data_IF_626801069270
#
_entry.id   IF_626801069270
#
_cell.length_a   1.000
_cell.length_b   1.000
_cell.length_c   1.000
_cell.angle_alpha   90.00
_cell.angle_beta   90.00
_cell.angle_gamma   90.00
#
_symmetry.space_group_name_H-M   'P 1'
#
loop_
_entity.id
_entity.type
_entity.pdbx_description
1 polymer ?
#
# COMPACT_ATOMS: atom_id res chain seq x y z
N UNK A 1 37.83 55.91 -9.13
CA UNK A 1 36.76 56.34 -7.85
C UNK A 1 35.28 55.86 -8.16
N UNK A 2 34.91 55.16 -6.71
CA UNK A 2 33.22 54.63 -6.87
C UNK A 2 32.49 54.90 -7.85
N UNK A 3 31.70 53.48 -7.78
CA UNK A 3 31.06 53.17 -7.19
C UNK A 3 29.49 52.45 -8.60
N UNK A 4 28.83 51.69 -8.27
CA UNK A 4 27.50 50.80 -7.91
C UNK A 4 26.55 51.29 -8.33
N UNK A 5 26.00 49.87 -8.71
CA UNK A 5 24.42 49.85 -8.95
C UNK A 5 23.45 50.07 -9.76
N UNK A 6 22.69 49.34 -10.88
CA UNK A 6 21.62 48.42 -10.45
C UNK A 6 21.21 48.06 -11.19
N UNK A 7 20.75 46.64 -10.48
CA UNK A 7 20.26 45.13 -11.39
C UNK A 7 18.57 45.71 -11.79
N UNK A 8 18.44 45.26 -13.23
CA UNK A 8 16.86 45.74 -13.96
C UNK A 8 16.55 44.54 -13.90
N UNK A 9 14.82 44.43 -12.88
CA UNK A 9 14.01 43.23 -12.80
C UNK A 9 14.00 42.15 -13.47
N UNK A 10 13.98 41.11 -13.23
CA UNK A 10 13.34 40.14 -14.58
C UNK A 10 11.42 40.32 -14.04
N UNK A 11 10.83 40.36 -15.09
CA UNK A 11 9.50 40.34 -15.16
C UNK A 11 8.82 39.13 -14.84
N UNK A 12 8.71 38.45 -13.19
CA UNK A 12 7.91 37.94 -13.31
C UNK A 12 6.12 37.94 -13.34
N UNK A 13 5.70 37.52 -14.99
CA UNK A 13 4.02 37.36 -14.90
C UNK A 13 3.48 37.10 -13.92
N UNK A 14 3.24 37.67 -12.57
CA UNK A 14 2.02 36.98 -11.75
C UNK A 14 1.31 35.95 -12.01
N UNK A 15 0.86 35.17 -11.99
CA UNK A 15 -0.31 34.31 -12.42
C UNK A 15 -0.71 34.15 -10.68
N UNK A 16 -2.11 34.91 -11.31
CA UNK A 16 -3.03 35.67 -10.34
C UNK A 16 -4.00 34.54 -9.52
N UNK A 17 -3.45 34.20 -8.35
CA UNK A 17 -4.06 33.02 -7.59
C UNK A 17 -5.70 32.70 -7.29
N UNK A 18 -6.75 33.70 -7.91
CA UNK A 18 -7.93 33.57 -8.36
C UNK A 18 -7.88 33.02 -9.24
N UNK A 19 -7.40 32.46 -10.26
CA UNK A 19 -7.42 31.97 -11.92
C UNK A 19 -7.31 29.88 -11.32
N UNK A 20 -6.65 29.59 -10.08
CA UNK A 20 -6.05 28.33 -9.84
C UNK A 20 -7.04 28.02 -8.69
N UNK A 21 -8.32 28.92 -7.97
CA UNK A 21 -9.10 28.87 -7.06
C UNK A 21 -10.31 28.35 -7.72
N UNK A 22 -10.50 28.02 -9.03
CA UNK A 22 -11.72 28.26 -10.14
C UNK A 22 -11.87 27.07 -10.77
N UNK A 23 -10.46 26.23 -10.73
CA UNK A 23 -10.46 24.90 -10.84
C UNK A 23 -10.57 23.80 -9.61
N UNK A 24 -11.11 24.23 -8.65
CA UNK A 24 -11.95 23.18 -7.39
C UNK A 24 -12.90 22.29 -8.33
N UNK A 25 -12.31 21.68 -9.83
CA UNK A 25 -13.06 20.54 -9.99
C UNK A 25 -13.51 20.11 -8.65
N UNK A 26 -14.85 19.74 -8.52
CA UNK A 26 -15.93 19.03 -7.88
C UNK A 26 -15.31 17.64 -8.07
N UNK A 27 -14.62 17.11 -6.80
CA UNK A 27 -14.14 16.21 -6.80
C UNK A 27 -15.28 15.00 -6.84
N UNK A 28 -16.28 15.02 -8.10
CA UNK A 28 -17.32 13.99 -8.04
C UNK A 28 -17.20 12.84 -7.26
N UNK A 29 -17.35 12.76 -6.09
CA UNK A 29 -17.22 11.39 -4.98
C UNK A 29 -17.81 10.22 -5.44
N UNK A 30 -16.98 10.12 -6.53
CA UNK A 30 -16.91 8.56 -6.37
C UNK A 30 -17.03 7.40 -5.87
N UNK A 31 -17.78 7.59 -5.18
CA UNK A 31 -18.56 6.65 -3.75
C UNK A 31 -18.61 5.35 -4.55
N UNK A 32 -18.08 4.53 -4.19
CA UNK A 32 -17.71 2.98 -5.40
C UNK A 32 -17.13 2.94 -6.19
N UNK A 33 -15.66 3.60 -6.50
CA UNK A 33 -15.00 2.57 -7.46
C UNK A 33 -14.16 1.41 -6.19
N UNK A 34 -14.46 0.15 -6.43
CA UNK A 34 -13.21 -0.98 -5.76
C UNK A 34 -11.94 -0.37 -6.25
N UNK A 35 -11.03 -0.35 -5.41
CA UNK A 35 -9.53 -0.11 -6.16
C UNK A 35 -9.28 -1.01 -7.02
N UNK A 36 -8.70 -0.81 -8.29
CA UNK A 36 -8.46 -1.91 -8.97
C UNK A 36 -7.04 -3.09 -7.69
N UNK A 37 -6.72 -4.27 -8.60
CA UNK A 37 -5.82 -5.19 -8.27
C UNK A 37 -4.58 -4.78 -7.75
N UNK A 38 -4.14 -3.72 -8.31
CA UNK A 38 -2.83 -3.43 -8.32
C UNK A 38 -2.81 -2.24 -6.90
N UNK A 39 -3.67 -1.55 -7.32
CA UNK A 39 -4.32 -0.12 -6.31
C UNK A 39 -4.03 -1.12 -4.75
N UNK A 40 -4.84 -2.13 -4.78
CA UNK A 40 -5.10 -2.64 -3.68
C UNK A 40 -4.05 -3.08 -3.32
N UNK A 41 -2.99 -3.51 -3.64
CA UNK A 41 -1.62 -4.18 -3.62
C UNK A 41 -0.63 -3.04 -3.27
N UNK A 42 -0.58 -2.04 -3.56
CA UNK A 42 0.27 -0.44 -3.21
C UNK A 42 -0.17 -0.18 -2.16
N UNK A 43 -1.35 0.13 -1.91
CA UNK A 43 -2.09 0.37 -0.34
C UNK A 43 -1.89 -0.33 0.81
N UNK A 44 -1.78 -1.93 0.61
CA UNK A 44 -1.68 -3.03 1.56
C UNK A 44 -0.28 -2.39 1.39
N UNK A 45 0.83 -3.18 0.36
CA UNK A 45 2.52 -2.49 0.77
C UNK A 45 2.90 -1.29 1.72
N UNK A 46 2.01 -0.33 1.28
CA UNK A 46 2.05 0.69 2.22
C UNK A 46 1.43 0.52 3.70
N UNK A 47 0.65 -0.22 3.84
CA UNK A 47 0.27 -0.36 5.07
C UNK A 47 1.20 -0.95 5.84
N UNK A 48 1.85 -2.41 5.01
CA UNK A 48 2.41 -2.87 5.45
C UNK A 48 4.12 -2.26 6.24
N UNK A 49 4.37 -1.41 5.15
CA UNK A 49 5.86 -0.67 5.54
C UNK A 49 5.86 0.66 6.94
N UNK A 50 4.31 1.15 6.68
CA UNK A 50 4.48 1.85 7.93
C UNK A 50 4.19 1.24 9.19
N UNK A 51 3.74 -0.05 9.34
CA UNK A 51 3.65 -0.90 10.40
C UNK A 51 4.84 -1.54 10.83
N UNK A 52 5.82 -2.22 9.89
CA UNK A 52 6.97 -2.23 10.29
C UNK A 52 7.00 -4.14 9.86
N UNK A 53 5.71 -4.36 9.08
CA UNK A 53 5.35 -6.06 9.15
C UNK A 53 6.02 -6.23 7.80
N UNK A 54 6.41 -7.49 7.81
CA UNK A 54 7.48 -8.30 6.39
C UNK A 54 6.26 -8.54 5.40
N UNK A 55 6.57 -7.96 4.06
CA UNK A 55 5.44 -8.09 2.96
C UNK A 55 5.66 -9.59 3.14
N UNK A 56 6.46 -10.50 3.32
CA UNK A 56 6.52 -11.80 3.56
C UNK A 56 6.69 -12.71 4.29
N UNK A 57 6.26 -13.68 4.94
CA UNK A 57 6.56 -14.04 6.38
C UNK A 57 6.41 -16.15 5.56
N UNK A 58 7.30 -16.47 6.11
CA UNK A 58 7.43 -18.29 6.51
C UNK A 58 6.20 -18.47 7.55
N UNK A 59 5.78 -19.98 7.49
CA UNK A 59 4.11 -20.12 7.97
C UNK A 59 4.48 -20.18 9.56
N UNK A 60 5.79 -20.33 9.75
CA UNK A 60 6.26 -20.15 11.22
C UNK A 60 6.44 -18.73 12.07
N UNK A 61 6.51 -18.14 11.14
CA UNK A 61 6.62 -16.43 11.30
C UNK A 61 5.28 -15.61 11.29
N UNK A 62 4.40 -16.30 10.34
CA UNK A 62 3.24 -15.74 10.31
C UNK A 62 2.40 -16.57 11.32
N UNK A 63 2.53 -17.69 12.36
CA UNK A 63 1.88 -18.31 13.11
C UNK A 63 2.19 -17.64 14.23
N UNK A 64 3.64 -17.31 14.63
CA UNK A 64 3.82 -15.93 16.08
C UNK A 64 3.68 -14.87 15.94
N UNK A 65 3.00 -14.21 14.36
CA UNK A 65 2.53 -12.82 14.27
C UNK A 65 0.90 -12.88 14.58
N UNK A 66 0.19 -13.70 14.01
CA UNK A 66 -1.18 -14.23 14.67
C UNK A 66 -1.69 -14.56 15.58
N UNK A 67 -0.53 -14.58 16.06
CA UNK A 67 -0.87 -15.62 17.91
C UNK A 67 -1.48 -17.02 17.29
N UNK A 68 -1.46 -17.78 15.92
CA UNK A 68 -1.99 -18.79 15.96
C UNK A 68 -0.82 -20.07 16.30
N UNK A 69 -1.70 -21.18 16.40
CA UNK A 69 -0.71 -22.66 16.36
C UNK A 69 0.39 -22.89 15.21
N UNK A 70 0.85 -23.21 14.92
CA UNK A 70 1.60 -23.46 13.84
C UNK A 70 0.57 -24.54 12.84
N UNK A 71 0.08 -25.52 13.82
CA UNK A 71 -0.39 -26.48 13.10
C UNK A 71 -1.88 -26.19 12.36
N UNK A 72 -2.56 -24.97 13.04
CA UNK A 72 -3.17 -24.42 12.65
C UNK A 72 -3.01 -23.62 11.01
N UNK A 73 -1.81 -23.08 10.87
CA UNK A 73 -1.72 -22.42 9.89
C UNK A 73 -1.05 -22.91 8.86
N UNK A 74 -0.50 -24.09 9.09
CA UNK A 74 -0.09 -25.48 8.57
C UNK A 74 -1.52 -25.63 7.49
N UNK A 75 -2.31 -26.97 8.37
CA UNK A 75 -3.84 -26.21 7.99
C UNK A 75 -4.80 -26.01 6.82
N UNK A 76 -4.48 -24.04 7.36
CA UNK A 76 -5.32 -23.14 6.63
C UNK A 76 -4.07 -23.22 5.31
N UNK A 77 -3.01 -23.58 5.28
CA UNK A 77 -1.80 -23.52 4.16
C UNK A 77 -2.06 -24.29 3.35
N UNK A 78 -2.53 -25.47 3.69
CA UNK A 78 -3.09 -26.65 2.62
C UNK A 78 -4.32 -26.85 2.38
N UNK A 79 -5.32 -26.48 2.92
CA UNK A 79 -6.85 -25.74 2.64
C UNK A 79 -6.56 -24.48 1.52
N UNK A 80 -5.48 -23.94 1.11
CA UNK A 80 -5.32 -22.51 0.33
C UNK A 80 -6.22 -21.47 1.24
N UNK A 81 -5.98 -21.25 2.06
CA UNK A 81 -6.93 -20.10 2.87
C UNK A 81 -5.36 -18.84 3.12
N UNK A 82 -5.05 -19.77 2.94
CA UNK A 82 -3.87 -18.54 2.92
C UNK A 82 -3.09 -18.14 1.64
N UNK A 83 -2.75 -17.15 1.48
CA UNK A 83 -1.92 -16.56 0.00
C UNK A 83 -0.86 -16.88 0.05
N UNK A 84 -0.52 -17.69 -0.84
CA UNK A 84 1.20 -18.56 -0.67
C UNK A 84 2.25 -17.83 -1.91
N UNK A 85 3.12 -17.50 -1.61
CA UNK A 85 4.39 -17.19 -2.83
C UNK A 85 4.57 -18.48 -3.34
N UNK A 86 4.43 -18.47 -4.69
CA UNK A 86 5.05 -19.08 -5.98
C UNK A 86 6.41 -19.79 -5.30
N UNK A 87 7.14 -21.19 -5.45
CA UNK A 87 8.20 -21.66 -4.87
C UNK A 87 9.18 -20.71 -6.07
N UNK A 88 10.23 -20.29 -5.94
CA UNK A 88 11.49 -19.62 -6.68
C UNK A 88 11.84 -20.60 -7.63
N UNK A 89 12.47 -21.99 -7.22
CA UNK A 89 12.82 -23.09 -8.04
C UNK A 89 11.83 -24.39 -7.71
N UNK A 90 11.19 -24.34 -9.23
CA UNK A 90 10.45 -25.74 -9.13
C UNK A 90 10.46 -26.88 -8.59
N UNK A 91 11.95 -26.96 -8.63
CA UNK A 91 12.76 -28.50 -7.97
C UNK A 91 13.12 -28.66 -6.47
N UNK A 92 13.25 -27.47 -6.06
CA UNK A 92 13.89 -27.61 -4.49
C UNK A 92 12.74 -27.12 -3.12
N UNK A 93 12.73 -27.77 -2.23
CA UNK A 93 12.30 -28.08 -1.30
C UNK A 93 12.22 -26.74 -0.39
N UNK A 94 11.86 -25.74 -1.00
CA UNK A 94 11.41 -24.43 0.14
C UNK A 94 10.34 -24.24 1.10
N UNK A 95 10.63 -23.37 2.33
CA UNK A 95 9.66 -23.19 3.48
C UNK A 95 8.28 -22.22 2.49
N UNK A 96 7.27 -22.97 3.13
CA UNK A 96 6.30 -21.99 2.07
C UNK A 96 6.23 -20.74 3.34
N UNK A 97 5.67 -19.12 1.94
CA UNK A 97 5.97 -18.54 2.65
C UNK A 97 4.42 -17.71 2.15
N UNK A 98 3.65 -17.04 3.07
CA UNK A 98 2.83 -16.24 3.51
C UNK A 98 3.22 -15.35 2.33
N UNK A 99 1.95 -14.88 1.40
CA UNK A 99 2.11 -12.99 0.49
C UNK A 99 1.28 -12.56 1.60
N UNK A 100 2.27 -11.72 2.32
CA UNK A 100 1.10 -10.73 3.50
C UNK A 100 0.89 -9.28 2.73
N UNK A 101 0.76 -8.94 1.60
CA UNK A 101 0.91 -7.71 0.41
C UNK A 101 -0.67 -8.51 0.32
N UNK A 102 -0.46 -9.95 -0.53
CA UNK A 102 -1.65 -10.23 -0.95
C UNK A 102 -3.11 -10.76 0.10
N UNK A 103 -2.84 -10.98 1.28
CA UNK A 103 -3.43 -11.39 2.75
C UNK A 103 -3.79 -9.98 2.61
N UNK A 104 -3.27 -8.49 2.87
CA UNK A 104 -3.83 -7.28 3.13
C UNK A 104 -4.44 -6.87 2.11
N UNK A 105 -4.32 -7.01 0.89
CA UNK A 105 -5.16 -6.69 -0.33
C UNK A 105 -6.22 -7.28 -0.77
N UNK A 106 -6.96 -8.43 -0.18
CA UNK A 106 -8.48 -8.98 0.14
C UNK A 106 -9.10 -7.93 0.39
N UNK A 107 -8.76 -7.24 2.06
CA UNK A 107 -10.54 -6.39 2.31
C UNK A 107 -10.40 -5.33 1.64
N UNK A 108 -9.31 -4.53 0.91
CA UNK A 108 -9.22 -3.31 -0.44
C UNK A 108 -10.13 -4.03 -1.67
N UNK A 109 -10.03 -5.47 -2.08
CA UNK A 109 -10.67 -5.95 -3.53
C UNK A 109 -11.93 -6.35 -3.33
N UNK A 110 -12.28 -6.99 -1.99
CA UNK A 110 -13.76 -7.49 -1.84
C UNK A 110 -14.89 -6.05 -1.64
N UNK A 111 -13.86 -4.90 -1.04
CA UNK A 111 -14.75 -3.75 -0.63
C UNK A 111 -15.26 -3.67 0.69
N UNK A 112 -14.60 -4.41 1.65
CA UNK A 112 -14.62 -4.46 3.17
C UNK A 112 -14.62 -2.71 3.38
N UNK A 113 -15.48 -1.77 3.61
CA UNK A 113 -15.06 -0.60 4.59
C UNK A 113 -14.38 -1.09 6.05
N UNK A 114 -13.03 -0.58 6.38
CA UNK A 114 -12.27 -0.91 7.09
C UNK A 114 -12.95 0.41 8.07
N UNK A 115 -13.84 0.04 8.46
CA UNK A 115 -14.62 0.81 9.34
C UNK A 115 -14.14 0.45 11.07
N UNK A 116 -12.70 1.22 11.28
CA UNK A 116 -12.47 0.78 12.89
C UNK A 116 -11.23 0.63 12.89
N UNK A 117 -10.00 0.83 12.19
CA UNK A 117 -8.53 1.02 12.16
C UNK A 117 -8.30 2.22 12.69
N UNK A 118 -9.10 2.97 14.07
CA UNK A 118 -8.54 4.42 14.71
C UNK A 118 -7.05 3.81 15.30
N UNK A 119 -5.49 4.49 15.05
CA UNK A 119 -4.09 4.41 15.50
C UNK A 119 -4.67 5.29 16.62
#
# INVERSE_FOLDING_TARGET
MKEMQQNKLRENKGISVEKLKREIIPLKKNINLRPSINEAMELALSYLITNNIKPSMTLNEYAKFSGMSLRQVQSDAERRYLPLLKPAVSNRRELKRVNMVALYAIPFIEGFDVMGMEA
#
